data_IF_044598583509
#
_entry.id   IF_044598583509
#
_cell.length_a   1.000
_cell.length_b   1.000
_cell.length_c   1.000
_cell.angle_alpha   90.00
_cell.angle_beta   90.00
_cell.angle_gamma   90.00
#
_symmetry.space_group_name_H-M   'P 1'
#
loop_
_entity.id
_entity.type
_entity.pdbx_description
1 polymer ?
#
# COMPACT_ATOMS: atom_id res chain seq x y z
N UNK A 1 18.16 9.34 -11.40
CA UNK A 1 16.59 9.37 -11.43
C UNK A 1 16.06 10.33 -12.43
N UNK A 2 15.69 10.31 -13.47
CA UNK A 2 15.36 11.57 -14.30
C UNK A 2 14.21 11.79 -13.75
N UNK A 3 14.48 13.43 -13.32
CA UNK A 3 13.27 14.31 -13.13
C UNK A 3 12.64 14.95 -13.61
N UNK A 4 11.25 14.03 -13.17
CA UNK A 4 10.13 15.02 -14.22
C UNK A 4 9.48 16.23 -13.55
N UNK A 5 9.83 17.07 -14.04
CA UNK A 5 9.10 18.49 -13.91
C UNK A 5 7.67 18.47 -14.37
N UNK A 6 6.83 18.51 -13.87
CA UNK A 6 5.55 18.55 -13.96
C UNK A 6 5.06 20.04 -14.26
N UNK A 7 4.47 20.30 -15.52
CA UNK A 7 4.20 21.47 -15.38
C UNK A 7 2.90 21.52 -14.68
N UNK A 8 2.44 22.66 -14.24
CA UNK A 8 1.50 23.21 -13.35
C UNK A 8 0.17 24.06 -14.45
N UNK A 9 -0.46 23.93 -15.33
CA UNK A 9 -1.60 24.31 -16.10
C UNK A 9 -2.33 24.83 -15.31
N UNK A 10 -2.89 25.96 -15.78
CA UNK A 10 -3.93 27.29 -14.96
C UNK A 10 -5.34 26.68 -15.72
N UNK A 11 -6.20 26.41 -14.10
CA UNK A 11 -7.50 26.22 -15.05
C UNK A 11 -7.67 28.06 -15.27
N UNK A 12 -9.19 28.34 -16.53
CA UNK A 12 -10.09 28.56 -16.50
C UNK A 12 -10.95 29.04 -16.43
N UNK A 13 -11.34 30.30 -15.84
CA UNK A 13 -12.81 30.59 -15.23
C UNK A 13 -13.86 30.31 -15.82
N UNK A 14 -15.01 29.97 -14.75
CA UNK A 14 -16.39 29.88 -15.45
C UNK A 14 -16.84 31.95 -15.88
N UNK A 15 -17.91 31.44 -16.77
CA UNK A 15 -18.91 32.33 -16.84
C UNK A 15 -19.72 32.59 -16.21
N UNK A 16 -20.25 33.95 -15.34
CA UNK A 16 -21.11 34.99 -14.48
C UNK A 16 -22.43 35.06 -15.72
N UNK A 17 -23.77 34.05 -15.16
CA UNK A 17 -24.80 34.34 -15.82
C UNK A 17 -25.38 35.44 -15.04
N UNK A 18 -26.06 35.95 -16.19
CA UNK A 18 -26.70 37.55 -15.91
C UNK A 18 -28.44 36.52 -15.53
N UNK A 19 -28.92 37.48 -14.78
CA UNK A 19 -30.11 37.35 -14.18
C UNK A 19 -31.24 38.44 -15.09
N UNK A 20 -31.79 37.69 -15.29
CA UNK A 20 -33.40 38.86 -16.18
C UNK A 20 -34.74 38.88 -15.29
N UNK A 21 -34.87 39.90 -15.17
CA UNK A 21 -35.87 40.35 -14.12
C UNK A 21 -37.16 40.29 -15.43
N UNK A 22 -38.13 39.36 -15.02
CA UNK A 22 -39.02 39.95 -15.77
C UNK A 22 -40.41 40.42 -14.77
N UNK A 23 -41.45 40.81 -15.36
CA UNK A 23 -42.90 41.45 -14.32
C UNK A 23 -43.91 40.60 -13.87
N UNK A 24 -44.29 40.77 -12.69
CA UNK A 24 -45.76 40.60 -12.25
C UNK A 24 -46.64 40.86 -12.85
N UNK A 25 -47.54 39.96 -13.37
CA UNK A 25 -48.55 40.18 -13.49
C UNK A 25 -49.98 39.37 -12.44
N UNK A 26 -50.52 40.33 -11.41
CA UNK A 26 -51.37 39.73 -10.78
C UNK A 26 -52.94 39.34 -11.09
N UNK A 27 -53.31 37.71 -11.16
CA UNK A 27 -54.62 37.55 -11.12
C UNK A 27 -54.77 36.96 -10.09
N UNK A 28 -55.73 37.18 -9.11
CA UNK A 28 -56.77 36.50 -8.02
C UNK A 28 -57.20 34.92 -8.30
N UNK A 29 -56.93 34.14 -8.49
CA UNK A 29 -57.59 32.73 -8.03
C UNK A 29 -57.21 32.02 -6.99
N UNK A 30 -58.52 31.63 -6.14
CA UNK A 30 -58.28 31.17 -4.99
C UNK A 30 -57.72 29.66 -5.07
N UNK A 31 -56.18 29.38 -4.40
CA UNK A 31 -55.56 28.30 -4.36
C UNK A 31 -56.20 27.35 -3.60
N UNK A 32 -56.92 26.45 -5.09
CA UNK A 32 -57.16 25.03 -4.66
C UNK A 32 -55.72 24.49 -4.01
N UNK A 33 -55.58 23.98 -2.89
CA UNK A 33 -54.38 23.42 -2.10
C UNK A 33 -54.63 22.08 -2.26
N UNK A 34 -54.57 21.51 -3.30
CA UNK A 34 -54.47 19.67 -3.56
C UNK A 34 -53.33 19.52 -3.13
N UNK A 35 -53.61 19.43 -1.69
CA UNK A 35 -52.53 18.28 -1.56
C UNK A 35 -51.59 16.99 -1.97
N UNK A 36 -51.09 16.86 -3.31
CA UNK A 36 -50.85 16.37 -3.71
C UNK A 36 -49.92 15.87 -2.66
N UNK A 37 -50.21 14.59 -2.05
CA UNK A 37 -49.96 13.88 -1.44
C UNK A 37 -48.06 13.04 -2.12
N UNK A 38 -46.99 14.14 -1.93
CA UNK A 38 -45.88 13.70 -2.16
C UNK A 38 -45.87 12.16 -2.10
N UNK A 39 -45.62 11.18 -3.23
CA UNK A 39 -45.59 10.02 -3.46
C UNK A 39 -44.30 9.53 -2.33
N UNK A 40 -44.70 8.74 -1.52
CA UNK A 40 -43.93 8.09 -0.43
C UNK A 40 -42.95 7.83 -0.86
N UNK A 41 -41.61 8.41 -0.77
CA UNK A 41 -40.43 8.34 -1.33
C UNK A 41 -39.85 7.89 -0.17
N UNK A 42 -40.35 6.95 1.19
CA UNK A 42 -39.16 6.51 1.62
C UNK A 42 -39.30 5.17 1.06
N UNK A 43 -37.67 4.96 0.68
CA UNK A 43 -37.43 3.71 0.63
C UNK A 43 -37.01 3.04 1.82
N UNK A 44 -37.67 2.46 2.91
CA UNK A 44 -37.13 2.50 4.59
C UNK A 44 -35.48 1.65 4.50
N UNK A 45 -35.01 1.95 4.86
CA UNK A 45 -33.56 1.31 5.21
C UNK A 45 -33.60 -0.20 5.18
N UNK A 46 -34.59 -0.60 6.08
CA UNK A 46 -35.09 -1.88 6.35
C UNK A 46 -35.05 -2.65 5.47
N UNK A 47 -35.79 -2.36 4.29
CA UNK A 47 -36.09 -2.76 3.08
C UNK A 47 -34.98 -3.32 2.36
N UNK A 48 -33.86 -2.16 2.18
CA UNK A 48 -33.11 -2.19 1.64
C UNK A 48 -32.06 -3.30 1.88
N UNK A 49 -31.96 -3.21 3.23
CA UNK A 49 -30.84 -4.18 4.26
C UNK A 49 -31.49 -5.70 3.91
N UNK A 50 -32.32 -6.13 3.48
CA UNK A 50 -33.14 -7.29 3.62
C UNK A 50 -33.29 -7.38 1.96
N UNK A 51 -33.11 -6.68 1.12
CA UNK A 51 -33.22 -6.96 -0.24
C UNK A 51 -32.16 -8.23 -0.72
N UNK A 52 -32.57 -9.22 -1.31
CA UNK A 52 -32.23 -10.34 -1.89
C UNK A 52 -31.26 -10.26 -3.30
N UNK A 53 -29.94 -10.56 -2.96
CA UNK A 53 -29.00 -9.71 -4.22
C UNK A 53 -28.13 -11.47 -4.64
N UNK A 54 -27.53 -10.71 -5.61
CA UNK A 54 -26.91 -11.80 -6.54
C UNK A 54 -25.37 -11.81 -6.21
N UNK A 55 -24.74 -12.93 -6.81
CA UNK A 55 -23.14 -12.80 -7.12
C UNK A 55 -23.22 -12.46 -7.97
N UNK A 56 -22.31 -11.30 -8.03
CA UNK A 56 -22.11 -10.74 -9.86
C UNK A 56 -20.23 -11.59 -10.09
N UNK A 57 -20.33 -12.20 -10.95
CA UNK A 57 -19.02 -12.35 -11.29
C UNK A 57 -18.61 -11.56 -12.37
N UNK A 58 -17.37 -10.97 -11.82
CA UNK A 58 -16.21 -9.69 -13.27
C UNK A 58 -15.54 -11.21 -13.41
N UNK A 59 -15.37 -10.53 -15.19
CA UNK A 59 -14.75 -11.36 -15.15
C UNK A 59 -13.25 -11.51 -14.92
N UNK A 60 -12.04 -12.83 -15.31
CA UNK A 60 -11.03 -12.58 -15.09
C UNK A 60 -10.06 -11.80 -15.51
N UNK A 61 -9.56 -10.99 -14.82
CA UNK A 61 -8.45 -9.75 -15.52
C UNK A 61 -7.35 -10.72 -15.43
N UNK A 62 -6.80 -11.29 -16.85
CA UNK A 62 -5.25 -11.33 -16.58
C UNK A 62 -4.37 -10.44 -17.43
N UNK A 63 -4.13 -9.51 -15.81
CA UNK A 63 -3.31 -8.30 -15.99
C UNK A 63 -1.81 -8.50 -15.97
N UNK A 64 -1.16 -7.92 -16.97
CA UNK A 64 0.26 -7.37 -16.48
C UNK A 64 1.61 -8.53 -16.95
N UNK A 65 2.48 -8.05 -17.20
CA UNK A 65 3.43 -8.32 -18.40
C UNK A 65 3.99 -9.89 -18.45
N UNK A 66 3.79 -10.40 -17.06
CA UNK A 66 4.58 -11.95 -17.12
C UNK A 66 3.59 -12.81 -17.48
N UNK A 67 2.29 -12.70 -18.40
CA UNK A 67 1.40 -13.29 -18.88
C UNK A 67 2.20 -14.21 -20.00
N UNK A 68 2.88 -13.76 -20.70
CA UNK A 68 3.98 -15.01 -21.38
C UNK A 68 4.93 -15.85 -20.44
N UNK A 69 4.38 -15.61 -19.34
CA UNK A 69 5.43 -16.54 -18.61
C UNK A 69 4.28 -17.78 -17.99
N UNK A 70 3.45 -17.94 -18.19
CA UNK A 70 2.06 -18.68 -17.69
C UNK A 70 1.68 -19.55 -18.90
N UNK A 71 1.97 -20.37 -19.21
CA UNK A 71 1.50 -21.92 -20.59
C UNK A 71 0.03 -21.59 -20.65
N UNK A 72 -0.63 -22.12 -21.67
CA UNK A 72 -1.96 -21.84 -22.00
C UNK A 72 -2.42 -23.70 -20.99
N UNK A 73 -1.64 -24.41 -20.60
CA UNK A 73 -2.24 -25.81 -20.27
C UNK A 73 -1.98 -25.20 -18.35
N UNK A 74 -1.24 -24.04 -18.02
CA UNK A 74 -1.68 -24.03 -16.60
C UNK A 74 -3.01 -23.38 -16.37
N UNK A 75 -3.80 -22.51 -17.28
CA UNK A 75 -4.41 -21.30 -17.19
C UNK A 75 -5.91 -22.16 -16.26
N UNK A 76 -6.04 -23.71 -16.85
CA UNK A 76 -7.38 -24.31 -16.14
C UNK A 76 -6.89 -24.52 -14.70
N UNK A 77 -5.57 -25.07 -14.91
CA UNK A 77 -5.73 -25.76 -12.93
C UNK A 77 -5.37 -24.29 -12.12
N UNK A 78 -5.30 -22.83 -12.79
CA UNK A 78 -4.91 -21.67 -11.37
C UNK A 78 -6.82 -21.37 -11.48
N UNK A 79 -7.11 -21.14 -12.67
CA UNK A 79 -8.82 -21.36 -12.72
C UNK A 79 -9.46 -22.07 -11.87
N UNK A 80 -9.05 -23.42 -11.98
CA UNK A 80 -9.93 -23.99 -10.83
C UNK A 80 -9.84 -23.35 -9.69
N UNK A 81 -8.03 -23.70 -9.12
CA UNK A 81 -7.88 -23.41 -7.64
C UNK A 81 -8.65 -21.76 -7.21
N UNK A 82 -8.66 -21.00 -8.11
CA UNK A 82 -9.18 -19.72 -7.68
C UNK A 82 -10.45 -19.76 -7.71
N UNK A 83 -11.75 -20.96 -8.39
CA UNK A 83 -12.97 -20.97 -7.97
C UNK A 83 -13.10 -21.78 -6.86
N UNK A 84 -12.06 -22.96 -6.14
CA UNK A 84 -11.88 -22.97 -5.27
C UNK A 84 -11.73 -22.72 -3.89
N UNK A 85 -11.12 -21.23 -4.00
CA UNK A 85 -10.87 -20.21 -3.11
C UNK A 85 -12.35 -19.52 -3.24
N UNK A 86 -12.78 -19.35 -4.02
CA UNK A 86 -14.28 -18.48 -3.94
C UNK A 86 -15.24 -18.89 -3.34
N UNK A 87 -15.12 -20.06 -3.34
CA UNK A 87 -16.22 -21.39 -2.90
C UNK A 87 -16.21 -21.27 -1.54
N UNK A 88 -14.43 -21.19 -0.74
CA UNK A 88 -14.80 -20.88 1.06
C UNK A 88 -16.00 -19.57 1.22
N UNK A 89 -15.09 -18.22 0.26
CA UNK A 89 -16.32 -17.05 0.59
C UNK A 89 -17.69 -17.17 0.35
N UNK A 90 -17.89 -18.01 -0.36
CA UNK A 90 -19.37 -18.41 -0.82
C UNK A 90 -20.02 -19.05 0.15
N UNK A 91 -19.40 -20.51 0.65
CA UNK A 91 -19.94 -20.94 1.49
C UNK A 91 -19.69 -20.16 2.77
N UNK A 92 -19.24 -19.86 3.07
CA UNK A 92 -19.28 -18.72 4.62
C UNK A 92 -20.33 -17.58 4.47
N UNK A 93 -20.95 -17.08 3.29
CA UNK A 93 -21.54 -16.23 2.96
C UNK A 93 -22.60 -16.40 1.83
N UNK A 94 -23.28 -17.42 1.58
CA UNK A 94 -24.05 -17.93 0.52
C UNK A 94 -25.33 -16.94 0.13
N UNK A 95 -25.85 -16.28 0.70
CA UNK A 95 -26.95 -15.43 0.97
C UNK A 95 -26.62 -14.01 1.28
N UNK A 96 -26.39 -12.58 -0.15
CA UNK A 96 -25.74 -11.88 -0.03
C UNK A 96 -27.38 -10.79 0.12
N UNK A 97 -27.14 -10.65 1.89
CA UNK A 97 -28.66 -9.37 1.80
C UNK A 97 -27.99 -8.26 2.02
N UNK A 98 -28.81 -7.48 1.61
CA UNK A 98 -28.44 -5.50 1.30
C UNK A 98 -27.10 -5.12 0.72
N UNK A 99 -26.66 -6.62 0.50
CA UNK A 99 -25.47 -5.98 -0.48
C UNK A 99 -25.12 -6.80 -1.67
N UNK A 100 -24.87 -6.08 -2.70
CA UNK A 100 -23.90 -6.51 -3.69
C UNK A 100 -22.64 -7.67 -3.54
N UNK A 101 -22.84 -8.53 -3.78
CA UNK A 101 -21.33 -9.13 -3.82
C UNK A 101 -20.74 -9.35 -4.82
N UNK A 102 -19.60 -8.19 -5.10
CA UNK A 102 -18.64 -8.72 -7.05
C UNK A 102 -17.92 -9.29 -6.75
N UNK A 103 -17.56 -10.69 -7.32
CA UNK A 103 -16.32 -11.28 -7.31
C UNK A 103 -15.70 -11.35 -9.11
N UNK A 104 -13.99 -11.42 -8.20
CA UNK A 104 -13.16 -11.15 -9.25
C UNK A 104 -11.99 -12.23 -9.00
N UNK A 105 -11.43 -12.59 -10.15
CA UNK A 105 -9.96 -13.26 -9.91
C UNK A 105 -8.85 -12.73 -11.00
N UNK A 106 -7.82 -12.74 -10.25
CA UNK A 106 -6.85 -12.19 -11.11
C UNK A 106 -5.64 -13.05 -11.11
N UNK A 107 -4.31 -13.07 -12.04
CA UNK A 107 -3.29 -13.17 -11.39
C UNK A 107 -2.61 -12.09 -11.35
N UNK A 108 -2.03 -11.88 -10.43
CA UNK A 108 -1.13 -10.53 -9.84
C UNK A 108 0.52 -10.69 -10.38
N UNK A 109 0.31 -10.59 -11.61
CA UNK A 109 2.00 -10.76 -12.25
C UNK A 109 2.61 -9.48 -12.23
N UNK A 110 2.43 -8.32 -12.13
CA UNK A 110 2.34 -7.04 -12.41
C UNK A 110 1.50 -6.14 -11.56
N UNK A 111 1.94 -4.76 -10.65
CA UNK A 111 2.47 -3.72 -10.53
C UNK A 111 3.00 -3.31 -9.57
N UNK A 112 3.05 -3.91 -8.38
CA UNK A 112 3.56 -4.08 -7.06
C UNK A 112 4.28 -4.48 -6.45
N UNK A 113 4.94 -5.59 -7.20
CA UNK A 113 5.49 -6.80 -6.68
C UNK A 113 7.03 -6.39 -6.39
N UNK A 114 6.65 -5.63 -5.34
CA UNK A 114 7.98 -6.02 -3.88
C UNK A 114 8.84 -7.22 -3.96
N UNK A 115 8.43 -8.38 -4.51
CA UNK A 115 8.55 -9.48 -4.45
C UNK A 115 9.42 -9.78 -5.54
N UNK A 116 10.72 -9.93 -5.53
CA UNK A 116 11.51 -10.49 -6.54
C UNK A 116 11.10 -11.36 -7.48
N UNK A 117 10.56 -11.40 -9.01
CA UNK A 117 10.14 -12.12 -9.48
C UNK A 117 11.24 -13.24 -10.33
N UNK A 118 10.49 -14.37 -9.77
CA UNK A 118 11.53 -15.52 -9.96
C UNK A 118 11.09 -16.35 -10.73
N UNK A 119 12.05 -16.80 -12.13
CA UNK A 119 11.39 -17.59 -13.46
C UNK A 119 10.61 -18.64 -13.33
N UNK A 120 11.07 -19.48 -12.42
CA UNK A 120 10.58 -20.69 -11.55
C UNK A 120 9.84 -20.72 -10.73
N UNK A 121 9.49 -19.37 -9.88
CA UNK A 121 8.75 -19.54 -8.30
C UNK A 121 7.19 -19.84 -8.56
N UNK A 122 6.84 -19.92 -7.57
CA UNK A 122 5.24 -20.10 -7.41
C UNK A 122 4.43 -19.28 -8.30
N UNK A 123 3.26 -19.58 -8.45
CA UNK A 123 2.49 -18.13 -9.27
C UNK A 123 1.79 -17.37 -8.10
N UNK A 124 1.45 -16.96 -8.58
CA UNK A 124 1.30 -15.86 -7.41
C UNK A 124 -0.88 -15.33 -8.31
N UNK A 125 -1.60 -15.30 -7.40
CA UNK A 125 -2.88 -15.36 -7.77
C UNK A 125 -4.17 -14.63 -6.86
N UNK A 126 -4.98 -13.91 -6.82
CA UNK A 126 -5.75 -13.81 -6.28
C UNK A 126 -7.15 -13.93 -6.64
N UNK A 127 -7.90 -14.33 -5.34
CA UNK A 127 -9.59 -13.79 -5.62
C UNK A 127 -9.75 -12.80 -4.36
N UNK A 128 -10.59 -12.01 -5.24
CA UNK A 128 -11.37 -10.74 -4.34
C UNK A 128 -13.01 -11.14 -4.23
N UNK A 129 -13.67 -10.49 -3.25
CA UNK A 129 -14.83 -10.13 -3.39
C UNK A 129 -15.15 -9.06 -2.44
N UNK A 130 -15.48 -8.26 -3.34
CA UNK A 130 -16.04 -6.82 -2.79
C UNK A 130 -17.38 -6.53 -2.47
N UNK A 131 -17.82 -6.14 -1.50
CA UNK A 131 -19.35 -6.09 -0.69
C UNK A 131 -20.28 -4.74 -0.89
N UNK A 132 -20.76 -4.09 -1.97
CA UNK A 132 -21.30 -2.80 -2.23
C UNK A 132 -22.37 -3.13 -1.44
N UNK A 133 -22.78 -1.70 -0.67
CA UNK A 133 -23.71 -2.04 -0.15
C UNK A 133 -24.91 -1.09 -1.16
N UNK A 134 -25.58 -1.47 -0.43
CA UNK A 134 -27.50 -0.90 -1.36
C UNK A 134 -27.85 0.19 -0.28
N UNK A 135 -28.13 1.57 -0.79
CA UNK A 135 -28.61 2.41 0.12
C UNK A 135 -30.00 3.50 -0.82
N UNK A 136 -30.68 3.87 0.08
CA UNK A 136 -31.95 4.55 -0.73
C UNK A 136 -31.81 5.98 -1.28
N UNK A 137 -31.92 6.09 -2.99
CA UNK A 137 -31.55 7.54 -3.47
C UNK A 137 -32.90 7.70 -4.12
N UNK A 138 -33.46 8.65 -3.92
CA UNK A 138 -34.74 9.46 -4.69
C UNK A 138 -35.81 8.21 -4.88
N UNK A 139 -35.89 7.30 -3.48
CA UNK A 139 -37.23 6.58 -3.33
C UNK A 139 -36.31 4.97 -3.96
N UNK A 140 -35.49 5.44 -4.54
CA UNK A 140 -35.02 3.96 -5.14
C UNK A 140 -34.03 3.13 -4.28
N UNK A 141 -33.72 1.66 -4.56
CA UNK A 141 -32.22 1.71 -3.78
C UNK A 141 -31.38 0.98 -5.46
N UNK A 142 -30.07 2.06 -4.54
CA UNK A 142 -29.43 2.36 -5.45
C UNK A 142 -28.00 1.41 -4.87
N UNK A 143 -26.89 0.93 -5.68
CA UNK A 143 -25.87 0.20 -5.49
C UNK A 143 -24.69 1.38 -5.33
N UNK A 144 -24.02 1.20 -4.10
CA UNK A 144 -22.96 1.73 -4.40
C UNK A 144 -21.64 2.01 -5.12
N UNK A 145 -21.26 2.84 -5.39
CA UNK A 145 -20.24 2.74 -6.88
C UNK A 145 -18.65 1.97 -5.90
N UNK A 146 -18.69 2.39 -4.82
CA UNK A 146 -17.57 2.41 -3.76
C UNK A 146 -17.85 1.18 -2.58
N UNK A 147 -16.89 0.49 -2.01
CA UNK A 147 -16.66 -0.01 -1.20
C UNK A 147 -15.40 -0.38 -0.08
N UNK A 148 -15.53 0.28 1.32
CA UNK A 148 -14.61 -0.55 1.88
C UNK A 148 -14.72 -1.90 2.71
N UNK A 149 -15.37 -2.63 1.73
CA UNK A 149 -15.35 -4.15 2.56
C UNK A 149 -15.26 -4.84 1.18
N UNK A 150 -13.89 -5.62 2.02
CA UNK A 150 -13.79 -6.63 1.16
C UNK A 150 -12.95 -7.66 1.49
N UNK A 151 -12.76 -9.26 1.01
CA UNK A 151 -12.20 -10.62 1.46
C UNK A 151 -11.37 -10.54 0.30
N UNK A 152 -10.34 -10.50 0.49
CA UNK A 152 -9.26 -11.23 -0.66
C UNK A 152 -8.56 -12.23 -0.20
N UNK A 153 -8.15 -13.21 -1.07
CA UNK A 153 -7.54 -15.06 -0.41
C UNK A 153 -6.39 -14.02 -1.98
N UNK A 154 -4.80 -14.30 -1.23
CA UNK A 154 -3.76 -14.84 -2.23
C UNK A 154 -2.92 -15.98 -1.85
N UNK A 155 -3.11 -16.34 -3.08
CA UNK A 155 -2.11 -17.51 -2.90
C UNK A 155 -0.81 -17.66 -3.31
N UNK A 156 0.59 -18.01 -2.50
CA UNK A 156 1.58 -17.52 -2.48
C UNK A 156 2.33 -16.07 -2.67
N UNK A 157 1.89 -15.34 -2.37
CA UNK A 157 1.92 -14.04 -1.82
C UNK A 157 1.12 -12.86 -1.08
N UNK A 158 1.99 -12.28 0.01
CA UNK A 158 1.36 -11.16 0.90
C UNK A 158 1.21 -9.80 1.24
N UNK A 159 0.12 -9.57 0.20
CA UNK A 159 -0.20 -8.45 -0.39
C UNK A 159 -0.45 -7.79 0.61
N UNK A 160 -0.25 -6.34 0.79
CA UNK A 160 -0.42 -5.37 1.90
C UNK A 160 -0.45 -6.16 3.33
N UNK A 161 -0.10 -7.13 3.63
CA UNK A 161 0.38 -7.85 5.02
C UNK A 161 1.08 -7.44 5.64
N UNK A 162 1.80 -7.33 5.47
CA UNK A 162 3.19 -6.05 6.14
C UNK A 162 3.37 -4.51 5.69
N UNK A 163 4.14 -3.60 6.35
CA UNK A 163 3.69 -2.24 5.97
C UNK A 163 5.21 -1.73 5.50
N UNK A 164 5.79 -1.07 4.23
CA UNK A 164 6.83 -1.11 4.22
C UNK A 164 7.21 0.05 5.28
N UNK A 165 8.78 -0.16 5.25
CA UNK A 165 10.06 0.90 5.96
C UNK A 165 10.56 1.83 5.20
N UNK A 166 10.20 1.92 3.91
CA UNK A 166 10.82 2.62 3.18
C UNK A 166 12.07 2.58 2.60
N UNK A 167 12.94 1.55 2.49
CA UNK A 167 14.38 1.15 2.88
C UNK A 167 14.57 -0.58 2.09
N UNK A 168 15.41 -0.46 1.06
CA UNK A 168 15.61 -1.64 0.65
C UNK A 168 17.23 -2.06 0.95
N UNK A 169 17.44 -3.48 1.44
CA UNK A 169 18.69 -4.10 1.75
C UNK A 169 19.87 -4.27 0.34
N UNK A 170 21.14 -4.37 1.12
CA UNK A 170 22.20 -4.05 -0.60
C UNK A 170 21.51 -5.44 -1.57
N UNK A 171 21.01 -6.72 -1.07
CA UNK A 171 20.58 -7.07 -2.24
C UNK A 171 19.67 -6.95 -3.07
N UNK A 172 18.66 -5.84 -2.96
CA UNK A 172 17.58 -5.06 -3.56
C UNK A 172 16.55 -5.29 -2.49
N UNK A 173 16.43 -6.35 -1.50
CA UNK A 173 14.89 -6.69 -1.13
C UNK A 173 14.65 -5.56 0.04
N UNK A 174 13.01 -5.00 -0.37
CA UNK A 174 12.43 -3.83 0.25
C UNK A 174 12.88 -4.61 2.27
N UNK A 175 12.16 -3.72 3.31
CA UNK A 175 12.32 -4.46 4.50
C UNK A 175 10.94 -3.42 4.70
N UNK A 176 10.02 -4.50 5.72
CA UNK A 176 8.74 -4.34 6.04
C UNK A 176 8.78 -3.98 7.62
N UNK A 177 7.47 -3.83 8.61
CA UNK A 177 7.39 -3.92 9.79
C UNK A 177 6.66 -4.99 10.15
N UNK A 178 6.62 -6.18 10.32
CA UNK A 178 5.78 -7.20 10.87
C UNK A 178 4.83 -6.66 11.19
N UNK A 179 3.40 -7.01 11.26
CA UNK A 179 1.98 -6.35 11.05
C UNK A 179 2.16 -6.83 12.98
N UNK A 180 1.07 -6.40 14.38
CA UNK A 180 0.72 -7.01 15.39
C UNK A 180 -0.11 -7.86 15.08
N UNK A 181 0.16 -9.37 16.02
CA UNK A 181 -0.90 -10.03 16.09
C UNK A 181 -2.43 -9.30 17.26
N UNK A 182 -3.34 -9.44 16.68
CA UNK A 182 -4.23 -8.93 17.34
C UNK A 182 -5.46 -9.89 17.96
N UNK A 183 -5.14 -11.42 17.56
CA UNK A 183 -5.80 -12.16 18.16
C UNK A 183 -5.91 -13.50 17.42
N UNK A 184 -6.54 -14.61 17.23
CA UNK A 184 -6.89 -15.54 16.98
C UNK A 184 -8.58 -15.76 16.42
N UNK A 185 -8.61 -16.43 15.24
CA UNK A 185 -9.73 -16.59 15.00
C UNK A 185 -9.71 -18.49 14.26
N UNK A 186 -10.72 -19.34 15.03
CA UNK A 186 -10.23 -20.60 14.94
C UNK A 186 -9.03 -21.26 14.94
N UNK A 187 -8.11 -21.02 15.94
CA UNK A 187 -6.93 -21.21 16.18
C UNK A 187 -6.26 -20.51 14.88
N UNK A 188 -6.45 -20.05 14.59
CA UNK A 188 -5.40 -18.98 13.58
C UNK A 188 -5.14 -17.71 13.80
N UNK A 189 -3.97 -17.32 13.79
CA UNK A 189 -3.35 -15.96 14.30
C UNK A 189 -4.41 -14.80 13.36
N UNK A 190 -4.36 -13.62 14.11
CA UNK A 190 -5.25 -12.94 13.48
C UNK A 190 -4.31 -12.05 13.34
N UNK A 191 -3.66 -11.12 12.24
CA UNK A 191 -2.58 -10.08 12.56
C UNK A 191 -3.29 -8.61 11.76
N UNK A 192 -2.88 -6.91 12.19
CA UNK A 192 -3.11 -6.44 11.65
C UNK A 192 -2.00 -5.58 11.91
N UNK A 193 -2.02 -4.62 10.37
CA UNK A 193 -1.31 -3.36 9.91
C UNK A 193 -1.42 -2.04 10.37
N UNK A 194 -3.13 -2.10 10.95
CA UNK A 194 -3.81 -0.85 11.55
C UNK A 194 -4.84 -1.23 12.86
N UNK A 195 -4.27 -1.66 13.79
CA UNK A 195 -4.62 -2.05 15.19
C UNK A 195 -5.36 -1.06 15.48
N UNK A 196 -4.96 0.12 15.83
CA UNK A 196 -5.84 1.33 16.18
C UNK A 196 -6.97 1.87 15.56
N UNK A 197 -7.14 1.54 14.08
CA UNK A 197 -8.13 2.04 13.31
C UNK A 197 -9.69 1.42 13.48
N UNK A 198 -10.59 2.69 13.99
CA UNK A 198 -11.43 1.72 14.95
C UNK A 198 -12.45 1.74 14.13
N UNK A 199 -13.04 2.32 12.96
CA UNK A 199 -14.10 2.31 11.80
C UNK A 199 -13.75 1.53 10.67
N UNK A 200 -12.41 0.97 10.24
CA UNK A 200 -12.10 0.66 9.24
C UNK A 200 -10.98 -0.53 9.41
N UNK A 201 -11.72 -2.07 9.99
CA UNK A 201 -10.77 -3.00 10.00
C UNK A 201 -9.90 -3.61 8.99
N UNK A 202 -8.88 -3.72 9.22
CA UNK A 202 -7.66 -4.32 8.07
C UNK A 202 -6.86 -5.57 9.32
N UNK A 203 -7.30 -6.80 8.60
CA UNK A 203 -7.01 -7.86 9.45
C UNK A 203 -6.76 -9.14 8.25
N UNK A 204 -5.63 -9.60 8.50
CA UNK A 204 -5.13 -10.76 8.10
C UNK A 204 -4.97 -12.16 8.58
N UNK A 205 -4.92 -13.21 7.88
CA UNK A 205 -5.07 -14.98 8.22
C UNK A 205 -3.92 -15.22 7.48
N UNK A 206 -2.49 -15.75 8.14
CA UNK A 206 -1.65 -16.58 7.30
C UNK A 206 -2.38 -18.01 7.47
N UNK A 207 -2.39 -18.54 5.95
CA UNK A 207 -2.74 -20.10 6.46
C UNK A 207 -1.46 -21.28 5.53
N UNK A 208 -0.39 -21.49 6.46
CA UNK A 208 0.66 -21.89 6.49
C UNK A 208 0.94 -23.82 6.56
N UNK A 209 1.56 -24.54 5.77
CA UNK A 209 1.65 -25.52 6.14
C UNK A 209 2.61 -25.94 7.87
N UNK A 210 3.57 -25.46 8.28
CA UNK A 210 4.26 -25.46 9.11
C UNK A 210 4.20 -24.53 10.60
N UNK A 211 3.38 -23.63 9.69
CA UNK A 211 3.14 -22.34 10.83
C UNK A 211 4.37 -21.27 10.94
N UNK A 212 5.40 -21.76 10.07
CA UNK A 212 6.09 -20.30 10.04
C UNK A 212 6.05 -20.08 8.96
N UNK A 213 6.44 -18.19 9.49
CA UNK A 213 6.22 -17.02 8.30
C UNK A 213 6.78 -17.29 6.48
N UNK A 214 6.41 -16.63 5.90
CA UNK A 214 7.01 -16.54 4.90
C UNK A 214 7.73 -15.23 4.80
N UNK A 215 8.60 -15.05 5.43
CA UNK A 215 9.06 -13.87 5.95
C UNK A 215 10.53 -14.21 7.21
N UNK A 216 11.53 -13.04 6.52
CA UNK A 216 13.14 -13.80 7.40
C UNK A 216 12.96 -12.37 8.37
N UNK A 217 13.75 -12.84 8.91
CA UNK A 217 13.79 -11.53 10.43
C UNK A 217 15.26 -10.84 9.68
N UNK A 218 15.18 -9.36 9.66
CA UNK A 218 16.01 -8.58 9.35
C UNK A 218 16.70 -8.32 10.66
N UNK A 219 18.26 -8.41 10.44
CA UNK A 219 19.06 -8.51 11.55
C UNK A 219 18.94 -7.11 12.08
N UNK A 220 19.56 -6.78 13.29
CA UNK A 220 20.20 -5.48 13.27
C UNK A 220 21.85 -5.16 12.55
N UNK A 221 22.36 -5.74 12.55
CA UNK A 221 23.80 -5.93 11.33
C UNK A 221 22.80 -5.44 9.95
N UNK A 222 22.21 -5.89 9.47
CA UNK A 222 21.73 -6.06 8.05
C UNK A 222 20.94 -4.29 8.11
N UNK A 223 20.30 -3.65 9.23
CA UNK A 223 19.76 -2.37 9.10
C UNK A 223 20.97 -1.58 9.10
N UNK A 224 21.74 -1.97 10.19
CA UNK A 224 23.15 -0.90 9.97
C UNK A 224 23.80 -0.37 8.91
N UNK A 225 24.22 -2.15 8.28
CA UNK A 225 24.65 -1.88 6.66
C UNK A 225 24.14 -1.41 6.04
N UNK A 226 22.31 -1.39 5.82
CA UNK A 226 21.64 -0.48 4.91
C UNK A 226 21.59 0.65 5.22
N UNK A 227 21.29 1.51 6.30
CA UNK A 227 21.94 2.64 6.50
C UNK A 227 22.93 3.40 6.35
N UNK A 228 24.15 2.94 6.50
CA UNK A 228 25.79 2.67 5.86
C UNK A 228 25.36 3.09 4.07
N UNK A 229 24.83 2.15 3.56
CA UNK A 229 24.50 1.95 2.08
C UNK A 229 24.00 3.21 1.48
N UNK A 230 23.00 3.62 2.29
CA UNK A 230 21.78 4.81 2.09
C UNK A 230 23.21 6.15 1.82
N UNK A 231 23.25 6.34 3.19
CA UNK A 231 23.95 7.50 3.64
C UNK A 231 25.41 7.51 2.50
N UNK A 232 26.05 6.70 2.07
CA UNK A 232 27.09 6.70 1.03
C UNK A 232 26.28 7.27 -0.14
N UNK A 233 25.27 6.42 -0.14
CA UNK A 233 24.46 6.50 -2.13
C UNK A 233 23.96 8.43 -1.89
N UNK A 234 23.74 8.95 -0.55
CA UNK A 234 23.01 10.22 -0.33
C UNK A 234 24.53 10.94 -0.60
N UNK A 235 25.77 10.43 -0.55
CA UNK A 235 27.14 11.36 -0.70
C UNK A 235 27.69 11.42 -2.10
N UNK A 236 27.26 10.53 -2.36
CA UNK A 236 27.97 10.51 -4.20
C UNK A 236 26.68 11.43 -4.97
N UNK A 237 25.08 11.44 -4.78
CA UNK A 237 24.34 12.22 -5.15
C UNK A 237 24.95 13.31 -4.86
N UNK A 238 25.14 13.77 -3.67
CA UNK A 238 25.62 15.47 -3.17
C UNK A 238 26.51 15.60 -4.02
N UNK A 239 27.74 14.80 -4.28
CA UNK A 239 28.97 15.13 -5.11
C UNK A 239 28.66 15.60 -6.60
N UNK A 240 27.38 14.67 -7.10
CA UNK A 240 27.63 14.66 -8.34
C UNK A 240 26.68 16.23 -8.69
N UNK A 241 25.77 16.44 -7.54
CA UNK A 241 24.73 17.36 -7.61
C UNK A 241 25.79 18.89 -7.58
N UNK A 242 26.24 18.98 -6.62
CA UNK A 242 27.77 19.67 -6.84
C UNK A 242 28.48 20.26 -7.85
N UNK A 243 28.76 18.63 -8.52
CA UNK A 243 28.89 19.52 -10.18
C UNK A 243 28.79 19.80 -10.85
N UNK A 244 27.13 19.63 -10.90
CA UNK A 244 26.09 19.95 -11.64
C UNK A 244 25.92 21.58 -11.20
N UNK A 245 25.73 22.15 -10.25
CA UNK A 245 25.79 23.34 -9.60
C UNK A 245 26.81 24.12 -10.26
N UNK A 246 28.63 23.44 -10.10
CA UNK A 246 29.32 24.60 -10.52
C UNK A 246 29.59 24.48 -12.18
N UNK A 247 29.20 23.49 -12.73
CA UNK A 247 29.07 23.81 -14.35
C UNK A 247 27.84 24.71 -14.74
N UNK A 248 26.32 24.47 -13.84
CA UNK A 248 25.79 25.54 -14.17
C UNK A 248 26.12 26.99 -13.91
N UNK A 249 27.00 27.18 -13.01
CA UNK A 249 27.66 28.57 -12.61
C UNK A 249 28.68 28.95 -13.99
N UNK A 250 29.41 28.03 -14.20
CA UNK A 250 29.96 28.23 -15.20
C UNK A 250 29.80 28.75 -16.93
N UNK A 251 28.40 28.11 -16.72
CA UNK A 251 27.51 28.52 -18.16
C UNK A 251 26.51 29.75 -18.17
N UNK A 252 26.17 30.10 -16.19
CA UNK A 252 25.31 31.41 -16.20
C UNK A 252 26.68 32.44 -16.56
N UNK A 253 27.70 32.62 -16.41
CA UNK A 253 28.32 33.35 -16.69
C UNK A 253 29.04 33.67 -17.94
N UNK A 254 28.84 32.73 -18.70
CA UNK A 254 29.18 32.38 -19.80
C UNK A 254 28.26 33.01 -20.54
N UNK A 255 26.66 32.55 -20.25
CA UNK A 255 25.18 33.57 -20.69
C UNK A 255 25.32 35.16 -20.18
N UNK A 256 25.80 35.66 -19.14
CA UNK A 256 26.26 36.83 -18.63
C UNK A 256 27.03 37.87 -19.72
N UNK A 257 27.95 37.17 -20.31
CA UNK A 257 28.93 37.49 -21.29
C UNK A 257 28.35 38.08 -22.41
N UNK A 258 27.01 36.94 -22.95
CA UNK A 258 26.47 36.98 -24.46
C UNK A 258 25.41 37.87 -24.51
N UNK A 259 24.61 38.58 -23.48
CA UNK A 259 23.29 38.95 -23.12
C UNK A 259 23.74 40.42 -22.85
N UNK A 260 23.28 41.23 -23.29
CA UNK A 260 22.82 42.59 -22.96
C UNK A 260 22.67 43.03 -21.88
N UNK A 261 23.33 44.07 -20.82
CA UNK A 261 22.64 44.40 -19.71
C UNK A 261 22.57 45.94 -19.80
N UNK A 262 21.91 46.87 -19.06
CA UNK A 262 21.51 47.90 -19.52
C UNK A 262 23.21 48.73 -18.83
N UNK A 263 23.81 48.49 -18.01
CA UNK A 263 25.13 48.70 -17.39
C UNK A 263 26.06 47.67 -17.08
N UNK A 264 27.50 47.91 -17.61
CA UNK A 264 28.29 46.70 -16.12
C UNK A 264 28.00 46.68 -14.65
N UNK A 265 28.01 47.26 -13.88
CA UNK A 265 27.20 47.61 -12.84
C UNK A 265 26.37 46.33 -12.42
N UNK A 266 25.08 46.11 -13.59
CA UNK A 266 24.05 44.74 -13.53
C UNK A 266 24.66 43.86 -13.94
N UNK A 267 25.36 43.72 -14.97
CA UNK A 267 26.29 42.08 -15.36
C UNK A 267 26.98 41.87 -13.79
N UNK A 268 27.63 42.42 -13.50
CA UNK A 268 28.63 42.58 -12.32
C UNK A 268 27.51 41.91 -11.48
N UNK A 269 25.90 42.36 -10.81
CA UNK A 269 25.26 42.17 -9.91
C UNK A 269 25.13 40.35 -10.11
N UNK A 270 24.26 40.44 -11.48
CA UNK A 270 23.82 39.51 -11.65
C UNK A 270 25.18 37.82 -11.53
N UNK A 271 25.97 37.91 -12.26
CA UNK A 271 27.23 37.08 -11.81
C UNK A 271 27.93 36.72 -10.47
N UNK A 272 27.49 37.76 -9.57
CA UNK A 272 27.77 37.85 -8.16
C UNK A 272 26.85 37.27 -7.57
N UNK A 273 25.61 37.45 -7.85
CA UNK A 273 24.26 36.90 -7.36
C UNK A 273 24.22 35.45 -7.31
N UNK A 274 24.72 35.13 -8.72
CA UNK A 274 24.73 33.63 -8.93
C UNK A 274 26.08 32.89 -8.76
N UNK A 275 27.25 33.15 -8.13
CA UNK A 275 28.11 33.03 -7.17
C UNK A 275 28.09 32.67 -6.02
N UNK A 276 27.10 33.92 -5.54
CA UNK A 276 26.97 33.51 -3.87
C UNK A 276 25.96 32.62 -3.65
N UNK A 277 24.70 32.53 -4.84
CA UNK A 277 23.81 31.37 -4.71
C UNK A 277 24.12 29.99 -5.08
N UNK A 278 25.12 29.83 -5.59
CA UNK A 278 26.09 28.44 -5.90
C UNK A 278 27.17 28.56 -4.41
N UNK A 279 27.68 29.30 -3.84
CA UNK A 279 28.58 29.14 -3.14
C UNK A 279 27.57 28.79 -1.53
N UNK A 280 26.24 29.50 -1.11
CA UNK A 280 25.74 28.77 0.01
C UNK A 280 25.07 27.48 -0.61
N UNK A 281 24.82 27.36 -1.64
CA UNK A 281 24.34 26.17 -1.92
C UNK A 281 25.03 24.79 -1.30
N UNK A 282 26.73 24.91 -1.95
CA UNK A 282 27.82 23.97 -1.67
C UNK A 282 28.33 23.80 -0.13
N UNK A 283 28.51 25.15 0.54
CA UNK A 283 28.21 25.77 2.10
C UNK A 283 27.04 24.65 2.97
N UNK A 284 26.10 24.42 2.22
CA UNK A 284 24.81 23.71 2.75
C UNK A 284 25.25 22.22 2.89
N UNK A 285 25.68 21.73 1.71
CA UNK A 285 25.85 20.44 0.86
C UNK A 285 26.89 19.64 1.48
N UNK A 286 28.08 20.77 1.94
CA UNK A 286 29.05 19.78 2.66
C UNK A 286 29.01 20.13 4.07
N UNK A 287 28.14 21.16 4.60
CA UNK A 287 27.50 20.59 6.42
C UNK A 287 26.85 19.42 5.90
N UNK A 288 25.95 19.18 5.36
CA UNK A 288 25.27 17.49 5.14
C UNK A 288 26.02 16.56 4.83
N UNK A 289 27.32 16.84 3.96
CA UNK A 289 28.15 16.00 3.87
C UNK A 289 29.07 15.44 4.96
N UNK A 290 29.00 16.12 6.06
CA UNK A 290 30.04 16.15 6.83
C UNK A 290 29.09 15.38 8.00
N UNK A 291 28.02 15.63 8.36
CA UNK A 291 26.29 14.95 8.93
C UNK A 291 26.73 13.46 8.34
N UNK A 292 26.48 13.22 7.07
CA UNK A 292 26.59 11.91 6.65
C UNK A 292 27.94 10.90 7.18
N UNK A 293 29.01 11.86 6.72
CA UNK A 293 29.75 11.14 7.40
C UNK A 293 30.20 10.65 8.95
N UNK A 294 30.16 11.43 9.57
CA UNK A 294 29.88 11.12 10.98
C UNK A 294 29.25 10.43 11.14
N UNK A 295 26.98 10.02 10.83
CA UNK A 295 26.73 9.13 10.75
C UNK A 295 27.23 7.64 10.28
N UNK A 296 27.89 7.76 9.17
CA UNK A 296 28.61 6.23 8.36
C UNK A 296 29.72 5.65 9.55
N UNK A 297 30.30 6.75 10.23
CA UNK A 297 31.44 6.40 11.46
C UNK A 297 30.68 5.58 12.62
N UNK A 298 29.65 6.61 13.25
CA UNK A 298 28.70 6.18 14.04
C UNK A 298 28.12 4.98 13.62
N UNK A 299 27.58 4.36 12.92
CA UNK A 299 26.96 3.43 12.51
C UNK A 299 28.12 2.26 12.70
N UNK A 300 28.90 2.23 12.01
CA UNK A 300 30.45 1.57 12.46
C UNK A 300 30.93 1.26 13.48
N UNK A 301 30.66 2.28 14.30
CA UNK A 301 30.98 2.25 16.00
C UNK A 301 30.10 1.54 16.49
N UNK A 302 29.34 1.45 16.22
CA UNK A 302 27.53 0.76 16.92
C UNK A 302 27.94 -0.43 16.13
N UNK A 303 28.45 -0.87 15.38
CA UNK A 303 28.29 -2.59 14.83
C UNK A 303 29.18 -3.24 15.48
N UNK A 304 30.36 -2.48 15.84
CA UNK A 304 31.87 -2.83 15.98
C UNK A 304 31.61 -3.04 18.03
N UNK A 305 31.16 -2.33 18.26
CA UNK A 305 30.57 -2.26 19.67
C UNK A 305 28.95 -3.21 20.19
N UNK A 306 28.82 -3.87 19.18
CA UNK A 306 28.00 -5.34 19.69
C UNK A 306 28.42 -6.56 19.10
N UNK A 307 28.33 -7.32 20.45
CA UNK A 307 29.11 -8.75 20.11
C UNK A 307 28.12 -9.44 18.90
N UNK A 308 28.60 -10.66 18.33
CA UNK A 308 27.90 -11.58 17.25
C UNK A 308 26.58 -12.01 17.52
N UNK A 309 26.30 -11.91 18.65
CA UNK A 309 24.97 -12.64 19.18
C UNK A 309 24.08 -11.60 18.85
N UNK A 310 24.34 -9.93 19.31
CA UNK A 310 23.48 -8.81 19.09
C UNK A 310 23.49 -8.67 17.80
N UNK A 311 24.66 -8.51 16.89
CA UNK A 311 24.00 -8.20 15.62
C UNK A 311 23.23 -9.55 14.90
N UNK A 312 22.94 -10.39 14.87
CA UNK A 312 22.27 -11.33 14.58
C UNK A 312 20.66 -11.12 15.36
N UNK A 313 20.33 -10.87 16.27
CA UNK A 313 18.76 -10.48 16.42
C UNK A 313 18.55 -9.59 15.50
N UNK A 314 17.10 -9.89 15.96
CA UNK A 314 16.11 -9.46 14.89
C UNK A 314 15.77 -7.80 14.95
N UNK A 315 15.95 -6.47 14.09
CA UNK A 315 15.83 -4.95 14.36
C UNK A 315 14.60 -4.87 14.77
N UNK A 316 14.06 -3.90 15.81
CA UNK A 316 13.17 -3.45 15.81
C UNK A 316 12.90 -1.99 16.14
N UNK A 317 12.14 -1.15 14.88
CA UNK A 317 12.19 -0.13 14.70
C UNK A 317 11.11 0.70 14.77
N UNK A 318 11.21 1.97 15.43
CA UNK A 318 9.90 2.98 15.14
C UNK A 318 10.13 4.13 14.42
N UNK A 319 11.17 4.48 14.50
CA UNK A 319 11.63 5.81 13.97
C UNK A 319 13.45 5.49 12.65
N UNK A 320 12.88 5.23 12.02
CA UNK A 320 14.19 4.50 11.08
C UNK A 320 15.27 5.74 10.82
N UNK A 321 14.66 6.78 10.38
CA UNK A 321 15.64 8.05 9.86
C UNK A 321 16.26 8.31 10.76
N UNK A 322 15.55 8.67 12.61
CA UNK A 322 16.28 8.70 13.42
C UNK A 322 17.29 7.75 14.05
N UNK A 323 17.10 6.40 13.79
CA UNK A 323 18.63 5.90 14.12
C UNK A 323 19.09 5.62 12.96
N UNK A 324 19.07 5.73 11.85
CA UNK A 324 19.97 6.60 10.44
C UNK A 324 21.26 8.04 10.71
N UNK A 325 19.84 9.11 11.31
CA UNK A 325 20.65 10.11 11.56
C UNK A 325 21.23 10.47 13.40
N UNK A 326 20.71 9.93 13.88
CA UNK A 326 20.91 9.95 15.16
C UNK A 326 19.71 11.44 15.98
N UNK A 327 18.58 11.50 15.17
CA UNK A 327 17.82 12.24 15.59
C UNK A 327 17.10 12.71 17.07
N UNK A 328 17.22 13.59 17.83
CA UNK A 328 16.85 13.76 19.48
C UNK A 328 16.75 12.79 19.93
N UNK A 329 18.15 11.30 19.95
CA UNK A 329 18.10 10.81 20.78
C UNK A 329 17.75 9.26 20.35
N UNK A 330 18.00 9.19 19.42
CA UNK A 330 16.69 7.97 18.39
C UNK A 330 18.29 7.18 17.75
N UNK A 331 19.02 7.17 18.25
CA UNK A 331 20.39 6.64 17.46
C UNK A 331 20.82 5.55 17.45
N UNK A 332 20.31 4.62 18.59
CA UNK A 332 20.56 2.91 19.12
C UNK A 332 19.03 2.01 18.55
N UNK A 333 19.31 0.97 18.96
CA UNK A 333 18.44 -0.35 18.79
C UNK A 333 17.38 -0.03 20.63
N UNK A 334 17.88 0.20 21.30
CA UNK A 334 17.22 0.64 22.41
C UNK A 334 16.36 1.25 22.59
N UNK A 335 16.63 2.60 21.92
CA UNK A 335 15.26 3.89 21.50
C UNK A 335 14.46 3.45 20.95
N UNK A 336 14.53 2.80 19.49
CA UNK A 336 14.21 2.52 18.81
C UNK A 336 13.21 1.65 19.27
N UNK A 337 13.35 0.52 20.13
CA UNK A 337 12.48 -0.32 20.41
C UNK A 337 11.40 0.23 21.67
N UNK A 338 11.80 1.34 22.12
CA UNK A 338 11.15 1.68 22.92
C UNK A 338 9.72 3.01 23.00
N UNK A 339 9.59 2.89 21.19
CA UNK A 339 8.62 3.67 20.81
C UNK A 339 7.16 2.83 20.64
N UNK A 340 5.64 2.90 20.98
CA UNK A 340 5.02 2.61 21.61
C UNK A 340 4.24 1.79 20.21
N UNK A 341 4.95 2.19 18.82
CA UNK A 341 4.91 1.84 17.47
C UNK A 341 5.98 1.19 16.96
N UNK A 342 6.74 1.06 17.66
CA UNK A 342 8.15 0.13 17.43
C UNK A 342 7.30 -1.52 16.80
N UNK A 343 8.01 -1.64 15.57
CA UNK A 343 7.18 -3.23 15.59
C UNK A 343 9.27 -4.21 14.56
N UNK A 344 9.31 -5.25 14.85
CA UNK A 344 10.27 -6.18 14.32
C UNK A 344 10.09 -5.83 13.12
N UNK A 345 11.03 -5.87 12.37
CA UNK A 345 11.82 -5.90 10.52
C UNK A 345 11.53 -7.00 10.11
N UNK A 346 11.32 -7.11 9.03
CA UNK A 346 11.29 -8.31 8.29
C UNK A 346 11.67 -8.03 6.67
N UNK A 347 11.93 -8.95 6.17
CA UNK A 347 12.01 -9.07 4.27
C UNK A 347 11.29 -10.50 4.15
N UNK A 348 11.03 -10.53 3.10
CA UNK A 348 10.90 -11.75 2.08
C UNK A 348 11.33 -12.63 2.34
N UNK A 349 11.15 -13.95 3.03
CA UNK A 349 12.14 -15.11 2.65
C UNK A 349 11.65 -15.77 1.81
N UNK A 350 13.12 -15.39 0.53
CA UNK A 350 12.82 -15.94 -0.98
C UNK A 350 12.78 -17.72 -0.78
N UNK A 351 13.74 -18.30 0.10
CA UNK A 351 13.46 -19.28 0.00
C UNK A 351 12.34 -20.50 0.84
N UNK A 352 11.38 -19.52 1.43
CA UNK A 352 9.79 -20.32 1.39
C UNK A 352 9.51 -21.17 0.58
N UNK A 353 9.17 -20.59 -0.62
CA UNK A 353 8.55 -21.41 -1.89
C UNK A 353 9.19 -22.60 -2.17
N UNK A 354 8.96 -23.75 -1.63
CA UNK A 354 9.65 -25.06 -2.82
C UNK A 354 9.26 -24.49 -4.59
N UNK A 355 10.88 -25.13 -4.49
CA UNK A 355 10.39 -25.20 -6.74
C UNK A 355 10.29 -26.45 -7.11
N UNK A 356 9.99 -27.50 -5.94
CA UNK A 356 9.58 -28.95 -6.04
C UNK A 356 8.48 -29.27 -6.67
N UNK A 357 7.87 -28.08 -6.32
CA UNK A 357 6.40 -28.35 -6.38
C UNK A 357 5.75 -27.96 -7.75
N UNK A 358 5.10 -27.76 -8.67
CA UNK A 358 4.14 -27.31 -9.41
C UNK A 358 3.93 -25.93 -9.60
N UNK A 359 4.68 -24.65 -10.22
CA UNK A 359 4.16 -23.49 -10.44
C UNK A 359 2.89 -23.01 -9.79
N UNK A 360 1.52 -23.62 -9.90
CA UNK A 360 0.15 -23.35 -9.99
C UNK A 360 -0.09 -23.42 -8.56
N UNK A 361 1.10 -24.47 -7.54
CA UNK A 361 0.47 -24.76 -6.49
C UNK A 361 0.45 -23.86 -5.34
N UNK A 362 -0.50 -24.18 -4.55
CA UNK A 362 -0.59 -22.99 -3.46
C UNK A 362 0.14 -23.76 -2.60
N UNK A 363 0.92 -23.13 -1.85
CA UNK A 363 2.12 -23.49 -0.76
C UNK A 363 1.67 -22.37 0.31
N UNK A 364 1.10 -21.43 0.31
CA UNK A 364 0.50 -20.71 1.39
C UNK A 364 -1.02 -19.96 0.65
N UNK A 365 -1.41 -19.44 1.74
CA UNK A 365 -2.64 -18.45 1.16
C UNK A 365 -2.81 -17.42 2.49
N UNK A 366 -3.20 -16.37 2.04
CA UNK A 366 -2.96 -15.09 2.52
C UNK A 366 -4.28 -14.60 2.56
N UNK A 367 -5.35 -14.85 3.54
CA UNK A 367 -6.94 -14.59 3.85
C UNK A 367 -6.59 -12.76 4.39
N UNK A 368 -6.86 -12.11 3.73
CA UNK A 368 -6.74 -10.27 3.94
C UNK A 368 -8.40 -10.15 4.11
N UNK A 369 -8.48 -9.36 5.22
CA UNK A 369 -10.37 -8.94 5.14
C UNK A 369 -10.02 -7.32 5.51
N UNK A 370 -10.52 -6.77 4.94
CA UNK A 370 -10.87 -5.47 4.66
C UNK A 370 -12.23 -5.19 5.11
N UNK A 371 -13.14 -4.24 6.50
CA UNK A 371 -14.39 -4.17 6.40
C UNK A 371 -14.67 -3.09 7.48
N UNK A 372 -15.76 -2.60 6.92
CA UNK A 372 -16.16 -1.35 7.85
C UNK A 372 -16.90 -2.13 9.43
N UNK A 373 -16.64 -0.92 10.25
CA UNK A 373 -17.55 -1.33 11.66
C UNK A 373 -18.50 -0.46 12.24
N UNK A 374 -18.25 0.68 11.26
CA UNK A 374 -19.34 1.86 11.51
C UNK A 374 -20.95 1.38 11.90
N UNK A 375 -21.48 1.93 12.91
CA UNK A 375 -23.06 1.40 13.13
C UNK A 375 -23.76 1.44 12.39
N UNK A 376 -23.95 2.10 11.57
CA UNK A 376 -24.64 2.67 10.19
C UNK A 376 -24.47 1.36 8.98
N UNK A 377 -23.61 0.53 9.47
CA UNK A 377 -22.88 -0.37 7.80
C UNK A 377 -23.55 -1.67 8.19
N UNK A 378 -24.70 -1.70 9.18
CA UNK A 378 -25.52 -3.08 8.86
C UNK A 378 -25.22 -3.98 8.10
N UNK A 379 -25.79 -4.13 6.88
CA UNK A 379 -25.38 -5.31 6.55
C UNK A 379 -24.30 -5.87 6.08
N UNK A 380 -22.85 -4.52 6.40
CA UNK A 380 -21.52 -5.18 5.91
C UNK A 380 -21.32 -5.81 7.66
N UNK A 381 -21.63 -5.30 8.83
CA UNK A 381 -21.25 -5.93 9.85
C UNK A 381 -21.65 -7.39 10.08
N UNK A 382 -23.06 -7.39 9.67
CA UNK A 382 -23.86 -8.56 9.49
C UNK A 382 -22.80 -9.97 8.89
N UNK A 383 -23.06 -9.65 7.45
CA UNK A 383 -21.97 -10.37 6.55
C UNK A 383 -21.06 -10.82 7.20
N UNK A 384 -20.16 -9.49 7.86
CA UNK A 384 -18.64 -10.20 8.37
C UNK A 384 -18.60 -11.03 9.54
N UNK A 385 -20.00 -11.06 10.48
CA UNK A 385 -19.88 -11.67 11.31
C UNK A 385 -20.48 -12.84 11.40
N UNK A 386 -21.46 -13.16 9.92
CA UNK A 386 -21.41 -14.65 9.82
C UNK A 386 -20.58 -15.48 8.74
N UNK A 387 -19.42 -14.43 8.23
CA UNK A 387 -17.94 -14.73 7.53
C UNK A 387 -17.09 -15.07 8.50
N UNK A 388 -17.25 -15.20 9.70
CA UNK A 388 -16.18 -14.83 10.97
C UNK A 388 -16.69 -16.44 11.34
N UNK A 389 -17.99 -16.66 11.73
CA UNK A 389 -18.21 -17.51 12.07
C UNK A 389 -17.80 -18.61 11.24
N UNK A 390 -18.50 -18.75 9.82
CA UNK A 390 -19.04 -19.71 9.06
C UNK A 390 -17.31 -20.45 8.20
N UNK A 391 -16.41 -19.25 8.13
CA UNK A 391 -15.48 -19.65 7.48
C UNK A 391 -14.76 -20.52 7.35
N UNK A 392 -14.65 -22.07 6.47
CA UNK A 392 -13.63 -23.46 7.00
C UNK A 392 -11.85 -22.99 6.93
N UNK A 393 -11.21 -22.45 7.45
CA UNK A 393 -9.85 -22.39 7.65
C UNK A 393 -8.99 -23.61 7.88
N UNK A 394 -9.58 -24.75 8.23
CA UNK A 394 -9.07 -25.87 7.89
C UNK A 394 -9.08 -26.67 6.28
N UNK A 395 -10.36 -26.32 5.91
CA UNK A 395 -10.68 -26.61 4.37
C UNK A 395 -9.56 -25.87 3.60
N UNK A 396 -9.58 -24.63 4.14
CA UNK A 396 -8.30 -23.81 3.34
C UNK A 396 -6.55 -24.33 3.53
N UNK A 397 -6.97 -24.58 4.52
CA UNK A 397 -5.45 -25.31 4.67
C UNK A 397 -5.21 -26.82 4.15
N UNK A 398 -6.84 -27.29 4.14
CA UNK A 398 -6.75 -28.75 2.95
C UNK A 398 -6.29 -28.16 1.36
N UNK A 399 -6.03 -27.09 0.89
CA UNK A 399 -5.67 -26.45 -0.38
C UNK A 399 -3.89 -26.56 -0.47
N UNK A 400 -3.25 -26.43 0.51
CA UNK A 400 -2.04 -26.44 0.99
C UNK A 400 -1.66 -27.86 0.08
N UNK A 401 -0.60 -27.36 -1.09
CA UNK A 401 0.33 -28.21 -1.50
C UNK A 401 1.81 -28.52 -0.81
N UNK A 402 2.28 -29.75 -0.30
CA UNK A 402 3.55 -30.69 0.36
C UNK A 402 4.50 -30.79 -0.65
N UNK A 403 5.85 -30.36 -0.33
CA UNK A 403 6.95 -31.16 -1.37
C UNK A 403 6.72 -32.54 -0.64
N UNK A 404 6.81 -33.52 -2.00
CA UNK A 404 7.10 -35.09 -1.52
C UNK A 404 8.09 -35.05 -0.52
N UNK A 405 7.95 -35.73 0.91
CA UNK A 405 8.50 -35.95 1.98
C UNK A 405 9.98 -37.40 1.57
N UNK A 406 10.98 -36.43 1.95
CA UNK A 406 12.31 -37.00 1.19
C UNK A 406 11.94 -38.80 1.43
#
# INVERSE_FOLDING_TARGET
>A
MKLMLKRIAAKPAAPAFLYLVACVGLLAGYPVSVALAQPDMSCPEATVQQRPTQWIRRGSSWVGSDLQNITRAMQPQIAARQDKLLSFIRQAYPEPRGLEARQGTSINTDHHSLYEKRPNGPLRYTVRVMFHHYWCFRGKPEVSGETGTRIEMHANFLYKFMREVGYQLPNGQEIYYMPKQVGTLKGYPVYSTHPDDRDRKRESILILPDQRLPVRAVSREEVVRLFQATLRNMLAENEETTKVLEASLKESEAYAARIEFKTEAERQKYINGNRQSVERGRQKREASAREWRENIDRLETMLTAMTPAERSTQAVLGEPYGLMMNQRGQGTFAEQAAFPYSRPVVTHDLAYGSSKLPRPAVQFIHLQMTYETAPDMVAKRAMMSQFLEKVDLDGLRGMLELPPTP
#
